data_IF_614001885936
#
_entry.id   IF_614001885936
#
_cell.length_a   1.000
_cell.length_b   1.000
_cell.length_c   1.000
_cell.angle_alpha   90.00
_cell.angle_beta   90.00
_cell.angle_gamma   90.00
#
_symmetry.space_group_name_H-M   'P 1'
#
loop_
_entity.id
_entity.type
_entity.pdbx_description
1 polymer ?
#
# COMPACT_ATOMS: atom_id res chain seq x y z
N UNK A 1 8.57 -11.06 14.22
CA UNK A 1 10.00 -11.17 12.99
C UNK A 1 10.46 -9.67 12.61
N UNK A 2 12.00 -9.83 12.42
CA UNK A 2 12.96 -8.81 12.06
C UNK A 2 12.67 -8.81 10.59
N UNK A 3 12.74 -7.13 10.85
CA UNK A 3 12.53 -7.10 9.10
C UNK A 3 13.94 -5.76 8.98
N UNK A 4 15.07 -6.45 8.14
CA UNK A 4 16.10 -4.78 8.17
C UNK A 4 15.76 -3.58 7.19
N UNK A 5 16.20 -2.74 7.61
CA UNK A 5 15.76 -1.21 7.32
C UNK A 5 16.24 -1.49 5.69
N UNK A 6 16.88 -2.18 5.19
CA UNK A 6 17.46 -2.07 3.73
C UNK A 6 16.02 -3.00 3.30
N UNK A 7 15.23 -3.43 3.39
CA UNK A 7 14.35 -4.20 3.02
C UNK A 7 12.82 -2.90 2.25
N UNK A 8 13.60 -1.66 2.77
CA UNK A 8 12.21 -0.68 2.46
C UNK A 8 12.84 0.41 1.55
N UNK A 9 12.46 0.84 0.34
CA UNK A 9 12.85 1.73 -0.48
C UNK A 9 12.21 3.24 -0.10
N UNK A 10 10.91 3.30 0.23
CA UNK A 10 10.67 4.35 1.14
C UNK A 10 11.17 4.79 2.18
N UNK A 11 11.84 6.54 1.74
CA UNK A 11 12.34 7.04 2.63
C UNK A 11 11.60 7.34 3.99
N UNK A 12 10.51 7.45 3.96
CA UNK A 12 9.86 7.97 5.37
C UNK A 12 9.57 7.13 6.47
N UNK A 13 9.46 5.59 5.43
CA UNK A 13 9.36 4.30 6.73
C UNK A 13 10.87 3.86 7.36
N UNK A 14 12.00 4.15 6.19
CA UNK A 14 13.05 4.03 6.36
C UNK A 14 13.84 4.99 7.89
N UNK A 15 13.06 6.40 7.12
CA UNK A 15 13.85 7.29 8.44
C UNK A 15 13.18 7.08 9.18
N UNK A 16 11.79 6.38 9.82
CA UNK A 16 10.94 5.49 10.72
C UNK A 16 11.82 4.71 11.33
N UNK A 17 12.41 3.73 11.24
CA UNK A 17 12.82 2.61 11.40
C UNK A 17 14.36 2.98 11.81
N UNK A 18 14.62 3.64 11.22
CA UNK A 18 16.59 4.32 11.45
C UNK A 18 16.45 5.39 12.80
N UNK A 19 15.25 5.93 12.68
CA UNK A 19 15.30 6.98 14.36
C UNK A 19 14.71 6.18 15.69
N UNK A 20 14.61 4.44 15.33
CA UNK A 20 14.64 3.99 16.71
C UNK A 20 15.76 3.18 17.31
N UNK A 21 16.77 3.18 15.86
CA UNK A 21 17.74 2.79 15.83
C UNK A 21 18.25 1.64 16.97
N UNK A 22 17.26 0.54 16.38
CA UNK A 22 16.99 -0.89 17.60
C UNK A 22 18.23 -1.65 16.12
N UNK A 23 18.60 -2.57 16.57
CA UNK A 23 20.15 -3.39 16.36
C UNK A 23 18.92 -4.97 16.28
N UNK A 24 19.21 -5.79 15.31
CA UNK A 24 18.91 -7.44 15.09
C UNK A 24 19.59 -8.21 13.68
N UNK A 25 19.07 -9.15 13.44
CA UNK A 25 19.25 -10.07 12.81
C UNK A 25 18.05 -9.58 11.53
N UNK A 26 18.10 -9.46 10.07
CA UNK A 26 17.28 -9.71 9.22
C UNK A 26 16.94 -10.57 8.75
N UNK A 27 15.34 -11.17 9.29
CA UNK A 27 14.95 -12.66 9.22
C UNK A 27 14.64 -12.68 6.96
N UNK A 28 14.10 -11.40 6.46
CA UNK A 28 14.20 -11.85 4.85
C UNK A 28 15.66 -11.46 4.31
N UNK A 29 16.65 -10.72 4.59
CA UNK A 29 17.18 -11.03 3.99
C UNK A 29 18.49 -11.20 4.57
N UNK A 30 18.48 -12.62 6.01
CA UNK A 30 19.33 -12.93 6.32
C UNK A 30 20.78 -12.19 6.61
N UNK A 31 20.61 -10.90 7.03
CA UNK A 31 21.52 -9.74 6.93
C UNK A 31 21.69 -9.94 8.76
N UNK A 32 22.79 -10.00 9.64
CA UNK A 32 23.30 -9.67 10.93
C UNK A 32 23.63 -8.05 11.43
N UNK A 33 23.21 -7.85 12.34
CA UNK A 33 23.88 -6.71 13.03
C UNK A 33 23.53 -5.43 12.35
N UNK A 34 22.38 -5.68 11.78
CA UNK A 34 21.60 -4.23 11.05
C UNK A 34 20.77 -3.42 12.04
N UNK A 35 20.03 -2.35 11.24
CA UNK A 35 19.04 -1.61 12.05
C UNK A 35 17.33 -2.57 11.27
N UNK A 36 16.59 -2.82 12.26
CA UNK A 36 15.54 -3.20 11.65
C UNK A 36 13.97 -2.53 12.77
N UNK A 37 13.24 -3.03 12.13
CA UNK A 37 11.53 -3.29 12.56
C UNK A 37 11.27 -3.98 12.89
N UNK A 38 10.92 -4.48 14.62
CA UNK A 38 10.29 -6.10 15.34
C UNK A 38 9.16 -5.70 15.42
N UNK A 39 7.97 -6.80 14.38
CA UNK A 39 6.63 -6.90 14.55
C UNK A 39 6.08 -7.22 15.56
N UNK A 40 6.63 -7.78 16.86
CA UNK A 40 6.73 -8.20 18.09
C UNK A 40 6.86 -7.05 18.91
N UNK A 41 7.33 -6.25 18.97
CA UNK A 41 7.72 -4.99 19.61
C UNK A 41 7.05 -3.46 19.18
N UNK A 42 7.34 -3.57 17.94
CA UNK A 42 6.91 -2.12 17.28
C UNK A 42 5.42 -2.27 16.43
N UNK A 43 5.02 -1.36 16.50
CA UNK A 43 3.23 -0.83 15.67
C UNK A 43 3.50 0.26 15.11
N UNK A 44 4.35 1.23 14.94
CA UNK A 44 4.48 2.13 14.02
C UNK A 44 4.16 2.43 13.03
N UNK A 45 4.81 1.23 12.40
CA UNK A 45 4.45 1.39 10.57
C UNK A 45 3.19 0.93 10.23
N UNK A 46 2.23 0.12 11.50
CA UNK A 46 1.16 -0.28 10.80
C UNK A 46 0.06 0.64 10.67
N UNK A 47 0.32 1.58 11.24
CA UNK A 47 -0.53 2.95 11.13
C UNK A 47 -0.05 4.16 9.28
N UNK A 48 1.07 3.73 9.19
CA UNK A 48 1.08 4.30 7.98
C UNK A 48 1.54 3.57 6.96
N UNK A 49 1.19 2.13 7.04
CA UNK A 49 1.07 1.17 6.20
C UNK A 49 -0.24 0.99 5.79
N UNK A 50 -1.80 1.24 6.73
CA UNK A 50 -3.19 0.70 6.80
C UNK A 50 -3.56 2.17 6.08
N UNK A 51 -2.81 3.58 5.56
CA UNK A 51 -3.36 4.08 4.44
C UNK A 51 -3.29 3.96 3.33
N UNK A 52 -2.11 3.15 2.96
CA UNK A 52 -1.64 2.25 2.02
C UNK A 52 -2.88 1.30 1.79
N UNK A 53 -3.19 0.03 2.46
CA UNK A 53 -3.82 -0.86 2.51
C UNK A 53 -5.18 -0.50 2.44
N UNK A 54 -5.83 0.74 2.74
CA UNK A 54 -7.26 1.14 2.76
C UNK A 54 -7.26 1.49 1.60
N UNK A 55 -6.74 1.64 0.57
CA UNK A 55 -6.87 1.72 -0.58
C UNK A 55 -7.52 0.71 -1.70
N UNK A 56 -6.95 -0.73 -1.24
CA UNK A 56 -7.13 -1.47 -1.95
C UNK A 56 -8.39 -2.68 -1.28
N UNK A 57 -8.90 -3.70 -2.29
CA UNK A 57 -10.42 -4.40 -1.68
C UNK A 57 -9.98 -5.63 -2.99
N UNK A 58 -10.38 -6.50 -2.55
CA UNK A 58 -10.69 -8.04 -3.17
C UNK A 58 -11.41 -7.54 -4.23
N UNK A 59 -10.83 -7.81 -5.28
CA UNK A 59 -11.31 -7.92 -6.49
C UNK A 59 -12.88 -8.30 -6.82
N UNK A 60 -12.85 -9.58 -6.26
CA UNK A 60 -14.43 -10.18 -6.05
C UNK A 60 -15.49 -9.36 -5.50
N UNK A 61 -15.13 -8.53 -4.24
CA UNK A 61 -16.09 -7.57 -3.75
C UNK A 61 -16.49 -6.55 -4.44
N UNK A 62 -16.19 -6.19 -5.51
CA UNK A 62 -16.52 -5.01 -6.45
C UNK A 62 -16.87 -6.02 -7.65
N UNK A 63 -16.86 -7.27 -7.76
CA UNK A 63 -17.46 -7.73 -8.87
C UNK A 63 -16.23 -7.54 -10.22
N UNK A 64 -15.52 -7.29 -9.84
CA UNK A 64 -13.91 -6.96 -11.00
C UNK A 64 -13.39 -8.29 -11.33
N UNK A 65 -13.53 -9.01 -12.42
CA UNK A 65 -13.24 -10.55 -13.41
C UNK A 65 -11.72 -10.28 -13.12
N UNK A 66 -11.10 -11.67 -12.35
CA UNK A 66 -9.74 -11.98 -12.12
C UNK A 66 -9.08 -11.81 -12.93
N UNK A 67 -9.19 -11.86 -14.63
CA UNK A 67 -8.85 -11.20 -15.68
C UNK A 67 -8.72 -9.94 -16.31
N UNK A 68 -9.07 -9.10 -15.15
CA UNK A 68 -9.02 -7.75 -15.47
C UNK A 68 -7.65 -7.03 -15.04
N UNK A 69 -7.02 -6.20 -16.35
CA UNK A 69 -5.67 -5.56 -16.13
C UNK A 69 -5.54 -4.80 -14.72
N UNK A 70 -6.57 -4.54 -13.99
CA UNK A 70 -6.70 -3.72 -13.06
C UNK A 70 -6.78 -4.46 -11.39
N UNK A 71 -6.96 -5.67 -11.41
CA UNK A 71 -6.83 -6.84 -11.00
C UNK A 71 -5.40 -7.39 -10.38
N UNK A 72 -4.73 -7.47 -10.01
CA UNK A 72 -3.56 -8.19 -9.17
C UNK A 72 -3.27 -8.42 -7.78
N UNK A 73 -2.29 -8.86 -7.39
CA UNK A 73 -1.73 -8.90 -6.29
C UNK A 73 -1.43 -8.03 -5.35
N UNK A 74 -1.35 -7.41 -4.32
CA UNK A 74 -1.33 -6.58 -3.24
C UNK A 74 0.29 -6.43 -3.41
N UNK A 75 1.31 -7.55 -3.32
CA UNK A 75 2.31 -7.31 -3.45
C UNK A 75 3.26 -7.32 -4.80
N UNK A 76 2.47 -7.47 -5.98
CA UNK A 76 2.92 -6.91 -7.40
C UNK A 76 2.69 -5.45 -7.59
N UNK A 77 1.75 -4.84 -6.33
CA UNK A 77 1.05 -3.25 -6.72
C UNK A 77 2.61 -2.56 -5.86
N UNK A 78 2.77 -3.07 -4.66
CA UNK A 78 3.52 -2.91 -3.71
C UNK A 78 4.57 -2.78 -4.27
N UNK A 79 5.89 -3.56 -5.36
CA UNK A 79 6.69 -3.86 -6.21
C UNK A 79 6.98 -2.47 -6.99
N UNK A 80 5.49 -2.61 -8.04
CA UNK A 80 5.53 -1.07 -8.92
C UNK A 80 5.79 -0.18 -8.20
N UNK A 81 5.21 0.12 -7.13
CA UNK A 81 5.15 1.08 -6.38
C UNK A 81 6.99 1.47 -5.51
N UNK A 82 7.53 0.66 -5.63
CA UNK A 82 8.98 0.80 -5.06
C UNK A 82 9.11 0.78 -3.36
N UNK A 83 8.13 0.93 -2.57
CA UNK A 83 8.09 0.64 -1.33
C UNK A 83 8.72 -0.07 -0.24
N UNK A 84 9.12 -1.35 -1.20
CA UNK A 84 10.00 -2.24 -0.79
C UNK A 84 11.35 -2.56 -1.91
N UNK A 85 12.46 -2.33 -1.18
CA UNK A 85 13.63 -2.97 -1.93
C UNK A 85 13.66 -4.69 -2.48
N UNK A 86 13.06 -5.50 -1.51
CA UNK A 86 12.92 -6.82 -2.34
C UNK A 86 12.12 -7.05 -2.81
N UNK A 87 11.44 -8.28 -3.39
CA UNK A 87 10.33 -8.66 -4.05
C UNK A 87 9.53 -9.78 -4.24
N UNK A 88 8.68 -9.95 -4.53
CA UNK A 88 7.51 -11.34 -4.70
C UNK A 88 6.85 -11.75 -3.25
N UNK A 89 7.44 -12.92 -2.91
CA UNK A 89 6.96 -13.35 -1.94
C UNK A 89 7.56 -12.80 -0.33
N UNK A 90 8.87 -11.98 -0.61
CA UNK A 90 9.36 -11.46 0.37
C UNK A 90 8.63 -10.29 0.49
N UNK A 91 7.61 -9.27 -0.28
CA UNK A 91 6.90 -8.16 0.22
C UNK A 91 5.24 -9.02 0.70
N UNK A 92 5.23 -10.12 0.44
CA UNK A 92 4.11 -11.06 0.74
C UNK A 92 4.29 -11.00 2.24
N UNK A 93 5.33 -11.62 2.58
CA UNK A 93 5.88 -11.59 3.72
C UNK A 93 5.74 -10.50 4.78
N UNK A 94 6.63 -9.63 4.90
CA UNK A 94 6.43 -8.20 5.24
C UNK A 94 5.37 -7.71 5.39
N UNK A 95 4.79 -7.66 4.29
CA UNK A 95 2.87 -7.14 4.93
C UNK A 95 2.46 -7.71 5.82
N UNK A 96 2.12 -8.98 5.44
CA UNK A 96 1.49 -10.05 6.06
C UNK A 96 1.68 -10.12 7.97
N UNK A 97 3.48 -10.03 7.90
CA UNK A 97 4.05 -9.96 9.37
C UNK A 97 3.65 -8.35 9.69
N UNK A 98 3.50 -7.26 9.18
CA UNK A 98 3.32 -6.35 9.76
C UNK A 98 1.58 -5.62 9.61
N UNK A 99 0.43 -6.08 9.19
CA UNK A 99 -0.68 -5.63 8.79
C UNK A 99 -1.66 -6.58 9.35
N UNK A 100 -1.50 -7.78 9.76
CA UNK A 100 -2.19 -9.00 9.38
C UNK A 100 -3.28 -9.17 10.63
N UNK A 101 -2.61 -8.06 11.96
CA UNK A 101 -3.58 -8.48 12.65
C UNK A 101 -4.91 -7.25 12.64
N UNK A 102 -4.38 -6.28 12.02
CA UNK A 102 -5.31 -5.21 11.88
C UNK A 102 -6.55 -5.66 10.88
N UNK A 103 -6.00 -6.20 9.33
CA UNK A 103 -7.08 -7.06 8.88
C UNK A 103 -7.58 -8.44 8.85
N UNK A 104 -7.90 -8.85 10.37
CA UNK A 104 -7.95 -9.84 10.37
C UNK A 104 -9.82 -10.45 9.65
N UNK A 105 -10.05 -9.23 9.58
CA UNK A 105 -11.52 -9.31 9.30
C UNK A 105 -11.89 -9.37 7.38
N UNK A 106 -10.20 -9.33 7.09
CA UNK A 106 -10.28 -8.72 5.34
C UNK A 106 -9.38 -9.88 5.01
N UNK A 107 -8.93 -11.05 5.34
CA UNK A 107 -7.21 -12.20 5.22
C UNK A 107 -7.18 -11.93 3.64
N UNK A 108 -8.58 -11.74 3.17
CA UNK A 108 -7.91 -12.13 1.22
C UNK A 108 -7.50 -11.41 0.94
N UNK A 109 -7.91 -9.96 1.60
CA UNK A 109 -6.32 -8.90 1.25
C UNK A 109 -4.91 -9.26 0.48
N UNK A 110 -4.46 -10.33 1.13
CA UNK A 110 -2.98 -11.17 1.36
C UNK A 110 -2.80 -12.03 0.57
N UNK A 111 -4.15 -12.64 0.00
CA UNK A 111 -3.67 -14.13 -0.70
C UNK A 111 -4.75 -13.78 -1.85
N UNK A 112 -5.42 -12.67 -2.06
CA UNK A 112 -6.40 -13.04 -3.76
C UNK A 112 -5.77 -11.70 -4.47
N UNK A 113 -6.46 -11.74 -5.80
CA UNK A 113 -6.37 -10.03 -6.20
C UNK A 113 -6.98 -9.10 -5.98
N UNK A 114 -6.08 -8.26 -5.65
CA UNK A 114 -7.06 -6.82 -5.45
C UNK A 114 -6.80 -5.61 -6.36
N UNK A 115 -7.94 -4.77 -6.37
CA UNK A 115 -7.87 -3.40 -6.86
C UNK A 115 -7.91 -2.18 -6.28
N UNK A 116 -7.70 -1.14 -6.50
CA UNK A 116 -7.65 0.03 -6.17
C UNK A 116 -9.36 0.51 -5.97
N UNK A 117 -9.85 0.44 -4.39
CA UNK A 117 -11.29 1.11 -4.55
C UNK A 117 -11.77 2.16 -4.88
N UNK A 118 -10.77 2.93 -5.55
CA UNK A 118 -11.63 4.17 -6.14
C UNK A 118 -11.57 4.25 -7.89
N UNK A 119 -10.95 3.01 -8.28
CA UNK A 119 -11.52 2.73 -9.25
C UNK A 119 -12.85 2.10 -9.97
N UNK A 120 -13.56 1.55 -8.65
CA UNK A 120 -14.76 1.18 -9.01
C UNK A 120 -15.76 1.73 -7.55
N UNK A 121 -15.63 2.49 -7.65
CA UNK A 121 -16.27 3.35 -6.71
C UNK A 121 -17.67 4.01 -6.99
N UNK A 122 -18.42 3.27 -7.85
CA UNK A 122 -19.51 4.09 -8.00
C UNK A 122 -20.49 2.98 -9.55
N UNK A 123 -21.63 3.26 -9.39
CA UNK A 123 -23.07 2.47 -10.62
C UNK A 123 -22.33 2.80 -11.88
N UNK A 124 -21.43 3.73 -12.18
CA UNK A 124 -21.39 3.90 -13.54
C UNK A 124 -20.13 4.34 -14.00
N UNK A 125 -18.77 3.31 -14.46
CA UNK A 125 -17.28 2.66 -14.68
C UNK A 125 -16.97 3.90 -15.32
N UNK A 126 -17.45 5.06 -16.35
CA UNK A 126 -16.89 5.48 -17.22
C UNK A 126 -17.41 7.38 -17.19
N UNK A 127 -17.74 7.57 -16.09
CA UNK A 127 -18.01 9.16 -15.78
C UNK A 127 -18.21 9.77 -14.78
N UNK A 128 -17.15 9.09 -13.62
CA UNK A 128 -17.06 9.07 -11.95
C UNK A 128 -15.77 9.11 -11.64
N UNK A 129 -14.81 8.87 -12.03
CA UNK A 129 -13.42 8.72 -12.10
C UNK A 129 -12.98 9.95 -11.61
N UNK A 130 -13.19 10.44 -10.14
CA UNK A 130 -12.69 11.55 -9.36
C UNK A 130 -11.09 11.69 -9.84
N UNK A 131 -10.48 10.78 -10.32
CA UNK A 131 -8.65 10.63 -10.50
C UNK A 131 -8.56 11.15 -12.08
N UNK A 132 -7.79 12.33 -12.57
CA UNK A 132 -7.58 12.68 -13.48
C UNK A 132 -6.77 11.97 -14.44
N UNK A 133 -6.01 11.02 -13.90
CA UNK A 133 -4.64 9.57 -14.60
C UNK A 133 -4.91 8.69 -13.32
N UNK A 134 -4.40 7.44 -14.37
CA UNK A 134 -4.54 6.19 -13.94
C UNK A 134 -2.66 6.10 -13.15
N UNK A 135 -1.86 7.10 -13.50
CA UNK A 135 -0.77 7.03 -13.53
C UNK A 135 -0.32 6.82 -11.81
N UNK A 136 0.06 5.72 -11.60
CA UNK A 136 0.31 5.28 -10.14
C UNK A 136 1.23 6.28 -9.42
N UNK A 137 2.36 6.29 -10.65
CA UNK A 137 3.72 7.29 -9.73
C UNK A 137 3.44 8.56 -9.39
N UNK A 138 2.39 9.44 -10.38
CA UNK A 138 2.02 10.59 -9.56
C UNK A 138 0.48 10.24 -8.81
N UNK A 139 0.30 9.61 -8.44
CA UNK A 139 -0.68 9.35 -7.32
C UNK A 139 0.03 9.39 -6.27
N UNK A 140 0.93 8.31 -6.16
CA UNK A 140 2.24 8.31 -4.80
C UNK A 140 2.88 9.05 -4.32
N UNK A 141 3.12 10.34 -5.34
CA UNK A 141 3.76 11.43 -5.21
C UNK A 141 3.03 12.09 -4.07
N UNK A 142 1.76 12.32 -4.85
CA UNK A 142 0.84 13.44 -4.30
C UNK A 142 0.53 13.03 -3.06
N UNK A 143 -0.02 11.92 -2.48
CA UNK A 143 -0.21 11.16 -1.61
C UNK A 143 1.13 11.77 -0.64
N UNK A 144 2.09 10.92 -1.10
CA UNK A 144 3.38 11.02 -0.07
C UNK A 144 3.57 12.74 0.26
N UNK A 145 3.57 13.66 -0.60
CA UNK A 145 4.40 14.92 -0.66
C UNK A 145 3.42 16.18 -0.63
N UNK A 146 1.91 15.93 -1.42
CA UNK A 146 1.15 16.98 -1.25
C UNK A 146 -0.06 16.28 -0.92
N UNK A 147 -0.59 17.44 0.08
CA UNK A 147 -2.08 17.17 1.36
C UNK A 147 -3.22 16.45 0.09
N UNK A 148 -3.79 15.19 0.35
CA UNK A 148 -4.76 14.40 0.25
C UNK A 148 -5.52 15.43 -0.59
N UNK A 149 -5.84 16.27 -0.11
CA UNK A 149 -6.91 17.50 -0.31
C UNK A 149 -6.54 18.31 -1.47
N UNK A 150 -5.54 18.78 -1.73
CA UNK A 150 -4.96 19.77 -2.85
C UNK A 150 -4.46 18.57 -4.07
N UNK A 151 -4.57 17.83 -4.57
CA UNK A 151 -4.18 16.47 -5.15
C UNK A 151 -4.65 17.34 -7.07
N UNK A 152 -3.98 17.75 -7.28
CA UNK A 152 -4.48 18.08 -9.16
C UNK A 152 -4.55 17.34 -9.79
N UNK A 153 -4.97 15.98 -9.27
CA UNK A 153 -5.57 15.12 -9.67
C UNK A 153 -6.60 14.52 -9.57
N UNK A 154 -7.50 14.97 -9.03
CA UNK A 154 -8.59 15.01 -8.44
C UNK A 154 -9.43 15.83 -9.39
N UNK A 155 -10.63 15.61 -10.28
CA UNK A 155 -11.70 16.03 -11.27
C UNK A 155 -12.19 17.34 -10.46
N UNK A 156 -11.78 17.61 -9.74
CA UNK A 156 -13.07 18.96 -9.09
C UNK A 156 -14.15 19.71 -9.60
N UNK A 157 -14.31 19.44 -11.49
CA UNK A 157 -15.64 19.52 -11.82
C UNK A 157 -16.76 18.40 -11.63
N UNK A 158 -16.31 17.19 -11.93
CA UNK A 158 -16.88 16.51 -11.26
C UNK A 158 -17.48 16.14 -9.29
N UNK A 159 -16.57 16.49 -8.79
CA UNK A 159 -16.45 16.30 -7.60
C UNK A 159 -17.64 17.32 -7.08
N UNK A 160 -18.04 18.62 -7.66
CA UNK A 160 -18.67 19.47 -7.76
C UNK A 160 -19.99 18.93 -8.16
N UNK A 161 -20.19 17.99 -9.14
CA UNK A 161 -21.59 17.90 -9.68
C UNK A 161 -22.22 16.83 -9.07
N UNK A 162 -21.23 16.15 -7.80
CA UNK A 162 -21.33 15.15 -7.05
C UNK A 162 -21.66 15.70 -5.71
N UNK A 163 -21.50 16.92 -4.99
CA UNK A 163 -22.35 17.69 -4.03
C UNK A 163 -23.35 18.66 -3.89
N UNK A 164 -23.93 18.49 -5.57
CA UNK A 164 -24.99 19.32 -5.76
C UNK A 164 -26.61 18.36 -5.70
#
# INVERSE_FOLDING_TARGET
MQIGLECFLDEQLSSMIASENRHGDCEIQHKTDCIIYDTEEDHYLEEYLEEIMDAFTVAKHLKVAESDVRADYLKNFLSKWKVFSVTGDDIQQIITAICSERYQDEPELFDKKVTIREFFSADTMEQQCILKTYNWDDFCYNIKHVNRFHSQQVNFAQLENLLK
#
